data_IF_237034930438
#
_entry.id   IF_237034930438
#
_cell.length_a   1.000
_cell.length_b   1.000
_cell.length_c   1.000
_cell.angle_alpha   90.00
_cell.angle_beta   90.00
_cell.angle_gamma   90.00
#
_symmetry.space_group_name_H-M   'P 1'
#
loop_
_entity.id
_entity.type
_entity.pdbx_description
1 polymer ?
#
# COMPACT_ATOMS: atom_id res chain seq x y z
N UNK A 1 -11.85 5.35 13.78
CA UNK A 1 -10.96 4.48 14.78
C UNK A 1 -10.40 3.60 13.31
N UNK A 2 -9.00 3.33 13.53
CA UNK A 2 -8.90 2.38 12.34
C UNK A 2 -7.67 1.39 12.90
N UNK A 3 -7.86 0.39 13.79
CA UNK A 3 -6.86 -0.65 14.55
C UNK A 3 -6.85 -1.63 13.74
N UNK A 4 -5.82 -1.91 13.16
CA UNK A 4 -5.51 -3.37 12.19
C UNK A 4 -4.66 -4.70 13.60
N UNK A 5 -5.13 -5.59 13.24
CA UNK A 5 -4.73 -6.76 14.24
C UNK A 5 -4.36 -8.12 13.19
N UNK A 6 -3.53 -8.34 12.66
CA UNK A 6 -2.90 -9.81 12.23
C UNK A 6 -2.37 -10.12 13.29
N UNK A 7 -3.07 -11.98 13.30
CA UNK A 7 -2.68 -12.96 14.44
C UNK A 7 -2.33 -13.99 13.89
N UNK A 8 -0.85 -14.75 13.54
CA UNK A 8 -0.74 -15.73 12.92
C UNK A 8 -1.26 -16.13 11.45
N UNK A 9 -1.05 -14.88 10.73
CA UNK A 9 -1.68 -14.97 9.62
C UNK A 9 -0.92 -15.74 8.20
N UNK A 10 -1.57 -16.74 7.21
CA UNK A 10 -0.56 -17.28 6.52
C UNK A 10 -1.56 -17.24 5.21
N UNK A 11 -0.43 -17.58 4.33
CA UNK A 11 -1.75 -17.56 2.93
C UNK A 11 -1.10 -18.36 1.55
N UNK A 12 -1.41 -19.95 1.36
CA UNK A 12 -1.04 -20.46 0.53
C UNK A 12 -2.09 -20.95 -0.54
N UNK A 13 -1.17 -20.04 -2.06
CA UNK A 13 -2.27 -20.37 -3.23
C UNK A 13 -2.26 -21.68 -3.93
N UNK A 14 -2.96 -22.35 -4.44
CA UNK A 14 -3.13 -23.63 -4.95
C UNK A 14 -3.21 -24.84 -4.06
N UNK A 15 -3.85 -24.36 -2.43
CA UNK A 15 -3.79 -25.68 -1.71
C UNK A 15 -4.29 -27.50 -2.79
N UNK A 16 -3.60 -28.15 -2.06
CA UNK A 16 -3.81 -29.53 -2.73
C UNK A 16 -3.98 -29.57 -4.37
N UNK A 17 -2.73 -28.38 -5.10
CA UNK A 17 -2.55 -28.86 -6.08
C UNK A 17 -0.98 -28.33 -6.57
N UNK A 18 -0.17 -29.20 -7.68
CA UNK A 18 1.04 -29.28 -7.94
C UNK A 18 1.96 -27.74 -7.86
N UNK A 19 0.64 -26.87 -7.91
CA UNK A 19 1.33 -25.39 -7.85
C UNK A 19 1.27 -24.47 -6.77
N UNK A 20 0.95 -25.69 -5.27
CA UNK A 20 1.14 -25.05 -4.24
C UNK A 20 1.92 -24.47 -3.65
N UNK A 21 1.67 -22.76 -3.29
CA UNK A 21 2.48 -22.02 -3.09
C UNK A 21 2.11 -21.04 -1.92
N UNK A 22 3.13 -21.58 -0.69
CA UNK A 22 3.31 -20.82 0.17
C UNK A 22 3.84 -19.38 0.25
N UNK A 23 2.86 -18.58 0.49
CA UNK A 23 3.50 -16.99 0.14
C UNK A 23 3.62 -16.24 1.48
N UNK A 24 2.66 -16.09 2.30
CA UNK A 24 3.10 -15.55 3.88
C UNK A 24 2.94 -16.78 4.85
N UNK A 25 3.52 -16.49 5.47
CA UNK A 25 3.97 -17.15 6.75
C UNK A 25 4.10 -16.72 7.96
N UNK A 26 2.91 -17.20 9.07
CA UNK A 26 2.96 -16.38 10.41
C UNK A 26 3.22 -14.98 10.32
N UNK A 27 2.09 -14.32 9.77
CA UNK A 27 2.33 -12.88 9.76
C UNK A 27 1.54 -12.30 10.63
N UNK A 28 2.42 -12.11 12.41
CA UNK A 28 1.44 -11.16 13.23
C UNK A 28 2.01 -9.57 13.64
N UNK A 29 1.10 -8.63 13.53
CA UNK A 29 1.75 -7.55 13.71
C UNK A 29 -0.12 -7.43 14.15
N UNK A 30 0.15 -5.57 14.76
CA UNK A 30 -0.91 -4.64 14.88
C UNK A 30 -0.74 -3.42 13.96
N UNK A 31 -1.81 -2.40 13.80
CA UNK A 31 -1.50 -0.93 13.00
C UNK A 31 -2.49 -0.38 14.00
N UNK A 32 -2.02 0.86 14.89
CA UNK A 32 -2.59 1.50 15.73
C UNK A 32 -3.47 2.63 15.08
N UNK A 33 -4.43 2.58 15.66
CA UNK A 33 -5.19 3.67 14.57
C UNK A 33 -4.40 4.92 14.91
N UNK A 34 -4.48 5.83 13.29
CA UNK A 34 -3.49 7.41 13.48
C UNK A 34 -2.43 6.99 13.08
N UNK A 35 -2.14 5.35 13.02
CA UNK A 35 -0.36 5.23 12.49
C UNK A 35 -0.03 4.84 10.85
N UNK A 36 1.13 5.43 10.43
CA UNK A 36 1.71 5.30 9.18
C UNK A 36 2.45 3.90 9.58
N UNK A 37 2.36 3.07 8.90
CA UNK A 37 2.96 2.03 9.17
C UNK A 37 3.17 1.67 7.10
N UNK A 38 4.72 1.49 7.14
CA UNK A 38 5.27 1.19 5.97
C UNK A 38 5.28 -0.07 5.60
N UNK A 39 5.43 -1.33 4.75
CA UNK A 39 5.81 -2.45 4.46
C UNK A 39 6.89 -2.63 3.44
N UNK A 40 7.52 -2.82 3.48
CA UNK A 40 8.76 -3.50 2.67
C UNK A 40 9.49 -4.80 2.83
N UNK A 41 10.14 -5.36 1.63
CA UNK A 41 10.68 -6.88 1.02
C UNK A 41 11.02 -6.49 -0.21
N UNK A 42 11.66 -7.70 -0.14
CA UNK A 42 11.81 -8.43 -2.02
C UNK A 42 11.00 -8.46 -2.67
N UNK A 43 10.88 -8.29 -4.14
CA UNK A 43 9.79 -8.35 -4.71
C UNK A 43 9.44 -9.87 -4.50
N UNK A 44 7.71 -10.19 -4.63
CA UNK A 44 7.64 -11.36 -4.71
C UNK A 44 7.49 -11.94 -3.35
N UNK A 45 7.91 -11.40 -2.54
CA UNK A 45 7.56 -11.63 -0.84
C UNK A 45 6.08 -11.67 -0.39
N UNK A 46 5.06 -11.12 -0.77
CA UNK A 46 3.57 -11.31 -0.40
C UNK A 46 3.37 -9.94 0.10
N UNK A 47 3.71 -8.77 -0.31
CA UNK A 47 3.37 -7.41 0.18
C UNK A 47 1.98 -7.06 -0.42
N UNK A 48 1.58 -7.47 -1.38
CA UNK A 48 0.32 -7.22 -2.08
C UNK A 48 -1.15 -7.86 -1.80
N UNK A 49 -0.42 -9.79 -1.93
CA UNK A 49 -1.31 -10.34 -1.17
C UNK A 49 -1.68 -9.77 0.26
N UNK A 50 -0.67 -9.20 0.89
CA UNK A 50 -0.81 -8.68 2.58
C UNK A 50 -1.81 -7.23 2.42
N UNK A 51 -1.35 -6.64 1.68
CA UNK A 51 -2.29 -5.82 1.42
C UNK A 51 -3.85 -6.05 0.80
N UNK A 52 -4.42 -6.65 0.32
CA UNK A 52 -5.63 -7.69 0.08
C UNK A 52 -6.63 -7.80 0.95
N UNK A 53 -6.05 -9.04 1.41
CA UNK A 53 -6.42 -9.76 2.78
C UNK A 53 -6.54 -8.38 3.92
N UNK A 54 -6.23 -7.41 3.81
CA UNK A 54 -6.26 -6.67 4.75
C UNK A 54 -7.58 -5.73 4.27
N UNK A 55 -7.47 -5.40 3.08
CA UNK A 55 -8.76 -4.88 2.09
C UNK A 55 -9.64 -5.68 2.30
N UNK A 56 -9.59 -7.20 2.78
CA UNK A 56 -10.63 -8.16 2.63
C UNK A 56 -11.19 -8.38 1.07
N UNK A 57 -10.20 -8.56 0.00
CA UNK A 57 -10.28 -9.00 -1.33
C UNK A 57 -9.68 -10.07 -1.00
N UNK A 58 -8.85 -10.89 -0.67
CA UNK A 58 -8.45 -11.96 -0.29
C UNK A 58 -8.36 -12.74 1.47
N UNK A 59 -8.82 -13.69 1.58
CA UNK A 59 -8.86 -14.89 2.59
C UNK A 59 -7.67 -14.99 3.30
N UNK A 60 -7.08 -15.27 4.58
CA UNK A 60 -5.89 -15.80 4.89
C UNK A 60 -6.58 -17.34 4.70
N UNK A 61 -5.31 -18.46 4.58
CA UNK A 61 -5.45 -19.61 4.46
C UNK A 61 -5.74 -19.88 6.15
N UNK A 62 -4.94 -19.29 6.54
CA UNK A 62 -5.08 -19.88 8.65
C UNK A 62 -4.68 -18.25 9.36
N UNK A 63 -5.06 -18.11 10.70
CA UNK A 63 -4.92 -17.35 11.27
C UNK A 63 -6.17 -16.24 11.09
N UNK A 64 -5.89 -15.01 11.51
CA UNK A 64 -7.13 -13.64 11.48
C UNK A 64 -6.82 -12.41 11.75
N UNK A 65 -7.65 -11.55 10.44
CA UNK A 65 -7.58 -10.23 10.73
C UNK A 65 -8.47 -9.61 11.20
N UNK A 66 -8.07 -8.91 11.78
CA UNK A 66 -9.17 -7.54 12.81
C UNK A 66 -9.35 -6.72 12.50
N UNK A 67 -10.26 -5.56 12.16
CA UNK A 67 -10.50 -4.55 11.97
C UNK A 67 -11.56 -4.02 13.06
N UNK A 68 -10.67 -3.07 14.12
CA UNK A 68 -11.45 -2.43 15.43
C UNK A 68 -12.01 -3.74 15.77
N UNK A 69 -11.31 -4.68 16.34
CA UNK A 69 -11.69 -5.99 17.22
C UNK A 69 -12.40 -6.41 16.47
N UNK A 70 -13.21 -6.62 14.83
CA UNK A 70 -14.21 -7.42 14.18
C UNK A 70 -13.09 -8.09 13.12
N UNK A 71 -13.55 -9.80 12.88
CA UNK A 71 -13.01 -10.39 11.86
C UNK A 71 -13.00 -9.40 10.29
N UNK A 72 -12.30 -9.15 9.52
CA UNK A 72 -12.25 -8.81 7.91
C UNK A 72 -12.48 -9.90 7.55
N UNK A 73 -14.13 -10.19 7.21
CA UNK A 73 -14.37 -10.94 6.08
C UNK A 73 -14.87 -10.92 4.58
N UNK A 74 -14.40 -9.59 4.52
CA UNK A 74 -15.11 -9.02 2.93
C UNK A 74 -14.34 -7.47 2.86
N UNK A 75 -14.68 -6.82 1.49
CA UNK A 75 -14.79 -5.46 1.44
C UNK A 75 -15.71 -4.67 2.40
N UNK A 76 -14.64 -3.66 2.69
CA UNK A 76 -15.56 -2.46 3.39
C UNK A 76 -15.46 -1.05 2.69
N UNK A 77 -16.29 -0.08 2.99
CA UNK A 77 -15.93 1.28 3.03
C UNK A 77 -15.19 1.79 3.48
N UNK A 78 -15.16 1.09 4.92
CA UNK A 78 -13.85 1.85 5.55
C UNK A 78 -12.62 1.26 5.75
N UNK A 79 -12.16 0.84 4.07
CA UNK A 79 -11.14 0.26 3.64
C UNK A 79 -10.64 0.76 3.16
N UNK A 80 -9.77 1.77 2.32
CA UNK A 80 -9.55 2.03 0.77
C UNK A 80 -8.15 1.58 0.20
N UNK A 81 -7.96 1.09 -0.84
CA UNK A 81 -6.88 0.36 -1.19
C UNK A 81 -6.79 1.01 -2.46
N UNK A 82 -5.77 1.40 -3.06
CA UNK A 82 -4.96 2.07 -4.33
C UNK A 82 -3.91 0.71 -4.32
N UNK A 83 -4.46 0.62 -5.42
CA UNK A 83 -3.48 -0.45 -6.58
C UNK A 83 -2.58 0.34 -7.01
N UNK A 84 -1.48 -0.66 -7.06
CA UNK A 84 0.01 -0.51 -7.80
C UNK A 84 -0.43 0.17 -9.52
N UNK A 85 -1.41 -0.49 -9.97
CA UNK A 85 -1.55 -0.32 -11.08
C UNK A 85 -2.49 0.77 -11.18
N UNK A 86 -2.79 1.78 -12.18
CA UNK A 86 -4.40 3.07 -11.86
C UNK A 86 -5.58 2.18 -12.30
N UNK A 87 -6.63 1.72 -11.81
CA UNK A 87 -7.34 1.14 -11.58
C UNK A 87 -8.66 2.06 -11.74
N UNK A 88 -8.72 3.12 -12.50
CA UNK A 88 -10.31 3.91 -13.08
C UNK A 88 -10.91 3.57 -13.63
N UNK A 89 -12.33 3.52 -13.34
CA UNK A 89 -13.25 3.21 -14.22
C UNK A 89 -13.41 3.96 -15.37
N UNK A 90 -13.08 3.38 -17.05
CA UNK A 90 -12.71 3.87 -18.17
C UNK A 90 -14.04 4.37 -18.71
N UNK A 91 -14.92 4.40 -18.14
CA UNK A 91 -16.39 4.54 -18.56
C UNK A 91 -17.04 5.90 -17.82
N UNK A 92 -16.27 6.30 -16.99
CA UNK A 92 -16.26 7.56 -15.96
C UNK A 92 -15.61 8.28 -16.13
N UNK A 93 -15.68 10.27 -16.19
CA UNK A 93 -14.87 10.91 -16.32
C UNK A 93 -13.71 10.65 -14.67
N UNK A 94 -12.90 11.54 -15.19
CA UNK A 94 -12.18 11.91 -13.48
C UNK A 94 -13.18 12.28 -12.58
N UNK A 95 -13.87 12.92 -12.41
CA UNK A 95 -14.62 13.99 -11.45
C UNK A 95 -15.43 13.08 -10.86
N UNK A 96 -16.43 11.80 -11.96
CA UNK A 96 -17.24 11.11 -11.77
C UNK A 96 -16.04 9.61 -11.00
N UNK A 97 -14.74 9.52 -11.53
CA UNK A 97 -14.40 8.82 -10.79
C UNK A 97 -14.05 8.74 -9.13
N UNK A 98 -13.54 9.88 -9.33
CA UNK A 98 -13.01 10.50 -7.75
C UNK A 98 -14.44 10.43 -6.68
N UNK A 99 -15.63 11.04 -7.20
CA UNK A 99 -16.52 10.94 -6.81
C UNK A 99 -17.39 9.84 -6.30
N UNK A 100 -17.02 8.41 -7.17
CA UNK A 100 -17.55 7.37 -7.45
C UNK A 100 -17.97 6.91 -5.81
N UNK A 101 -17.32 6.53 -4.65
CA UNK A 101 -16.90 5.88 -3.50
C UNK A 101 -18.21 6.27 -2.72
N UNK A 102 -18.35 7.82 -2.99
CA UNK A 102 -19.15 9.11 -2.23
C UNK A 102 -20.93 8.40 -2.51
N UNK A 103 -20.48 8.28 -3.95
CA UNK A 103 -22.51 7.59 -4.03
C UNK A 103 -22.28 6.43 -3.22
N UNK A 104 -22.00 5.61 -3.00
CA UNK A 104 -22.03 4.40 -1.95
C UNK A 104 -22.57 5.13 -0.72
N UNK A 105 -21.79 5.87 -0.36
CA UNK A 105 -22.36 6.83 0.99
C UNK A 105 -23.50 7.52 1.44
N UNK A 106 -24.23 7.69 -0.17
CA UNK A 106 -25.79 8.18 -0.26
C UNK A 106 -25.49 9.84 -0.08
N UNK A 107 -24.54 10.49 -0.65
CA UNK A 107 -24.01 11.70 -0.48
C UNK A 107 -25.35 12.16 -2.05
N UNK A 108 -25.60 13.42 -2.16
CA UNK A 108 -25.90 13.86 -3.20
C UNK A 108 -25.26 14.63 -3.96
N UNK A 109 -25.88 15.08 -5.85
CA UNK A 109 -24.61 14.85 -6.28
C UNK A 109 -23.87 16.08 -6.09
N UNK A 110 -24.18 17.34 -5.95
CA UNK A 110 -23.41 18.50 -5.39
C UNK A 110 -22.58 18.26 -4.72
N UNK A 111 -22.60 17.90 -3.37
CA UNK A 111 -21.79 17.50 -2.37
C UNK A 111 -20.78 16.57 -2.70
N UNK A 112 -21.12 15.45 -3.31
CA UNK A 112 -19.96 14.83 -4.06
C UNK A 112 -19.15 15.37 -4.98
N UNK A 113 -19.35 16.46 -5.66
CA UNK A 113 -18.50 17.01 -6.48
C UNK A 113 -17.95 18.18 -6.03
N UNK A 114 -18.24 18.54 -5.63
CA UNK A 114 -17.67 19.58 -4.57
C UNK A 114 -16.64 19.18 -4.05
N UNK A 115 -16.67 18.05 -3.31
CA UNK A 115 -15.71 17.02 -2.23
C UNK A 115 -14.72 16.46 -3.71
N UNK A 116 -14.66 16.01 -4.61
CA UNK A 116 -14.41 15.14 -5.90
C UNK A 116 -12.99 16.02 -6.37
N UNK A 117 -13.86 17.92 -6.40
CA UNK A 117 -13.09 18.64 -7.10
C UNK A 117 -11.98 19.18 -5.97
N UNK A 118 -11.98 19.41 -4.91
CA UNK A 118 -11.46 19.80 -3.87
C UNK A 118 -9.78 18.64 -4.12
N UNK A 119 -10.12 17.15 -4.19
CA UNK A 119 -9.05 16.63 -4.12
C UNK A 119 -8.06 16.34 -5.88
N UNK A 120 -9.35 16.58 -6.48
CA UNK A 120 -8.64 16.87 -7.90
C UNK A 120 -7.62 18.15 -7.69
N UNK A 121 -8.31 19.52 -7.55
CA UNK A 121 -7.17 20.39 -7.46
C UNK A 121 -5.68 20.36 -6.59
N UNK A 122 -6.06 19.74 -5.51
CA UNK A 122 -4.79 19.56 -4.21
C UNK A 122 -3.76 18.33 -4.90
N UNK A 123 -4.66 17.56 -5.92
CA UNK A 123 -3.62 16.34 -6.74
C UNK A 123 -2.95 17.32 -8.40
N UNK A 124 -3.24 18.13 -8.45
CA UNK A 124 -3.11 19.23 -9.95
C UNK A 124 -3.42 18.78 -11.08
N UNK A 125 -4.91 17.99 -11.32
CA UNK A 125 -5.58 17.48 -12.01
C UNK A 125 -7.25 18.17 -12.04
N UNK A 126 -7.55 19.50 -11.49
CA UNK A 126 -8.65 20.31 -11.44
C UNK A 126 -8.89 20.16 -12.59
N UNK A 127 -8.05 20.65 -14.12
CA UNK A 127 -8.58 21.13 -14.88
C UNK A 127 -8.75 19.54 -16.10
N UNK A 128 -8.44 18.90 -15.56
CA UNK A 128 -8.76 17.61 -16.85
C UNK A 128 -10.49 16.85 -15.67
N UNK A 129 -10.97 17.34 -14.88
CA UNK A 129 -12.05 16.82 -14.05
C UNK A 129 -13.18 16.12 -15.29
N UNK A 130 -12.92 16.42 -16.57
CA UNK A 130 -14.35 16.08 -17.39
C UNK A 130 -13.59 14.97 -18.62
N UNK A 131 -12.00 14.74 -18.27
CA UNK A 131 -11.00 13.94 -19.20
C UNK A 131 -12.17 11.93 -18.69
N UNK A 132 -11.80 11.46 -19.89
CA UNK A 132 -11.76 10.05 -19.69
C UNK A 132 -10.06 9.43 -19.12
N UNK A 133 -9.99 8.02 -18.48
CA UNK A 133 -8.78 7.76 -18.24
C UNK A 133 -7.98 7.74 -19.78
N UNK A 134 -8.61 7.29 -20.65
CA UNK A 134 -7.35 6.74 -21.49
C UNK A 134 -7.08 8.67 -22.34
N UNK A 135 -7.48 9.23 -21.79
CA UNK A 135 -6.98 10.86 -21.87
C UNK A 135 -5.69 11.27 -21.22
N UNK A 136 -5.77 10.66 -20.17
CA UNK A 136 -4.67 11.09 -19.15
C UNK A 136 -3.67 10.28 -19.10
N UNK A 137 -1.88 10.50 -18.61
CA UNK A 137 -0.98 10.01 -18.92
C UNK A 137 -0.98 8.60 -17.24
N UNK A 138 -0.18 7.82 -17.56
CA UNK A 138 -0.02 6.35 -16.13
C UNK A 138 -0.03 7.16 -14.89
N UNK A 139 0.81 8.30 -14.81
CA UNK A 139 1.17 9.41 -13.80
C UNK A 139 -0.08 10.43 -13.13
N UNK A 140 -0.92 11.00 -14.54
CA UNK A 140 -2.68 11.49 -13.67
C UNK A 140 -3.37 10.55 -13.68
N UNK A 141 -3.43 8.88 -14.08
CA UNK A 141 -4.22 8.37 -13.74
C UNK A 141 -4.04 7.50 -12.32
N UNK A 142 -2.71 7.60 -12.10
CA UNK A 142 -2.24 7.38 -10.32
C UNK A 142 -2.47 8.41 -9.39
N UNK A 143 -2.33 9.34 -9.63
CA UNK A 143 -3.01 10.92 -9.01
C UNK A 143 -4.70 10.67 -8.62
N UNK A 144 -4.90 10.45 -9.81
CA UNK A 144 -6.50 10.00 -9.59
C UNK A 144 -7.00 9.07 -8.92
N UNK A 145 -6.59 7.91 -8.93
CA UNK A 145 -6.42 6.91 -7.95
C UNK A 145 -6.64 7.17 -6.40
N UNK A 146 -5.07 7.84 -6.44
CA UNK A 146 -5.22 8.68 -4.60
C UNK A 146 -6.22 10.05 -4.45
N UNK A 147 -6.12 10.79 -5.06
CA UNK A 147 -7.64 11.56 -4.73
C UNK A 147 -9.09 10.74 -4.99
N UNK A 148 -9.45 9.67 -5.79
CA UNK A 148 -10.36 8.71 -5.05
C UNK A 148 -10.49 8.14 -3.89
N UNK A 149 -9.36 7.62 -3.87
CA UNK A 149 -9.76 6.87 -2.59
C UNK A 149 -9.52 7.90 -1.38
N UNK A 150 -8.76 8.81 -1.35
CA UNK A 150 -8.66 9.76 -0.26
C UNK A 150 -10.34 10.59 0.31
N UNK A 151 -10.87 11.08 -1.16
CA UNK A 151 -12.02 11.62 -1.49
C UNK A 151 -13.12 11.02 -0.23
N UNK A 152 -13.14 9.52 -0.73
CA UNK A 152 -14.19 8.32 0.11
C UNK A 152 -13.83 8.92 1.75
N UNK A 153 -13.15 9.42 2.24
CA UNK A 153 -12.53 9.60 3.71
C UNK A 153 -12.70 8.13 4.37
N UNK A 154 -12.07 6.54 3.92
CA UNK A 154 -11.84 5.76 4.37
C UNK A 154 -11.02 5.87 5.88
N UNK A 155 -11.28 5.08 7.02
CA UNK A 155 -10.43 5.11 8.35
C UNK A 155 -9.41 4.55 7.87
N UNK A 156 -8.99 3.83 6.87
CA UNK A 156 -8.06 3.06 6.55
C UNK A 156 -7.88 3.06 5.46
N UNK A 157 -6.63 3.34 4.76
CA UNK A 157 -5.90 3.57 3.47
C UNK A 157 -5.17 2.79 3.55
N UNK A 158 -5.04 1.74 2.19
CA UNK A 158 -3.97 0.64 1.71
C UNK A 158 -3.30 1.11 0.42
N UNK A 159 -2.36 1.39 0.25
CA UNK A 159 -1.39 0.98 -0.59
C UNK A 159 -0.28 0.34 -1.44
N UNK A 160 -0.79 -0.06 -2.61
CA UNK A 160 0.26 -0.97 -3.47
C UNK A 160 1.18 -0.03 -4.28
N UNK A 161 2.70 0.42 -3.49
CA UNK A 161 3.20 0.69 -4.65
C UNK A 161 2.86 2.33 -5.23
N UNK A 162 2.18 3.20 -4.35
CA UNK A 162 1.13 4.12 -5.35
C UNK A 162 2.02 5.11 -6.07
N UNK A 163 3.26 5.08 -6.08
CA UNK A 163 4.00 6.21 -6.79
C UNK A 163 4.88 5.82 -7.44
N UNK A 164 5.27 4.33 -8.25
CA UNK A 164 6.06 3.37 -9.14
C UNK A 164 5.91 3.76 -10.20
N UNK A 165 4.77 4.57 -10.67
CA UNK A 165 4.55 5.23 -12.14
C UNK A 165 4.83 6.81 -11.98
N UNK A 166 5.32 7.07 -11.30
CA UNK A 166 5.31 8.96 -11.27
C UNK A 166 6.96 9.05 -10.96
N UNK A 167 7.24 10.39 -11.88
CA UNK A 167 8.62 10.96 -12.02
C UNK A 167 9.27 11.08 -10.69
N UNK A 168 9.96 11.54 -10.21
CA UNK A 168 10.94 11.85 -9.01
C UNK A 168 10.35 13.41 -8.40
N UNK A 169 9.95 14.15 -9.58
CA UNK A 169 9.57 15.72 -8.66
C UNK A 169 8.45 15.29 -8.31
N UNK A 170 7.50 14.58 -9.38
CA UNK A 170 5.87 14.69 -8.73
C UNK A 170 5.85 13.47 -7.70
N UNK A 171 6.77 12.27 -7.57
CA UNK A 171 6.62 11.60 -6.63
C UNK A 171 7.13 11.99 -4.97
N UNK A 172 7.83 13.15 -5.13
CA UNK A 172 7.88 13.63 -3.95
C UNK A 172 6.84 14.58 -3.52
N UNK A 173 6.42 15.60 -4.19
CA UNK A 173 5.34 15.92 -4.12
C UNK A 173 4.14 15.33 -3.70
N UNK A 174 3.43 14.19 -4.64
CA UNK A 174 2.62 13.79 -3.93
C UNK A 174 3.02 12.73 -2.56
N UNK A 175 4.16 12.54 -2.09
CA UNK A 175 4.90 12.07 -0.36
C UNK A 175 3.97 13.00 0.17
N UNK A 176 4.77 14.33 -0.02
CA UNK A 176 4.45 15.34 1.26
C UNK A 176 2.99 15.73 0.91
N UNK A 177 1.83 15.79 -0.05
CA UNK A 177 0.74 15.45 -0.01
C UNK A 177 0.38 15.15 0.77
N UNK A 178 0.65 13.36 1.01
CA UNK A 178 -0.12 12.22 1.57
C UNK A 178 0.26 12.91 3.34
N UNK A 179 1.32 13.08 3.36
CA UNK A 179 2.04 13.39 4.87
C UNK A 179 0.44 14.41 5.44
N UNK A 180 0.60 15.48 4.32
CA UNK A 180 -0.52 16.91 4.38
C UNK A 180 -1.61 16.64 5.18
N UNK A 181 -2.18 15.50 4.23
CA UNK A 181 -3.75 15.68 4.62
C UNK A 181 -3.84 14.11 5.58
N UNK A 182 -2.66 13.45 5.60
CA UNK A 182 -2.80 12.57 6.81
C UNK A 182 -2.29 12.94 8.04
N UNK A 183 -1.85 13.78 7.90
CA UNK A 183 -1.31 14.18 9.53
C UNK A 183 -2.68 15.54 10.16
N UNK A 184 -2.92 14.77 11.40
CA UNK A 184 -4.45 15.55 11.70
C UNK A 184 -5.27 14.87 11.61
N UNK A 185 -5.75 13.66 10.36
CA UNK A 185 -6.82 13.53 9.55
C UNK A 185 -7.18 11.94 11.05
N UNK A 186 -6.76 11.38 11.83
CA UNK A 186 -6.75 10.68 12.42
C UNK A 186 -6.96 9.32 11.75
N UNK A 187 -6.49 9.26 10.61
CA UNK A 187 -6.38 8.31 9.21
C UNK A 187 -5.49 7.17 9.80
N UNK A 188 -5.46 5.99 9.31
CA UNK A 188 -4.66 4.80 9.50
C UNK A 188 -3.76 4.60 8.06
N UNK A 189 -3.17 4.10 8.00
CA UNK A 189 -1.82 3.91 6.27
C UNK A 189 -1.24 2.27 6.84
N UNK A 190 -1.80 1.68 5.82
CA UNK A 190 -0.80 0.91 5.40
C UNK A 190 -0.15 1.00 4.10
N UNK A 191 1.19 1.08 4.05
CA UNK A 191 2.04 1.70 2.47
C UNK A 191 2.94 0.50 2.35
N UNK A 192 3.12 -0.39 1.20
CA UNK A 192 3.36 -1.42 0.69
C UNK A 192 4.59 -0.56 -0.37
N UNK A 193 5.81 -0.66 -0.32
CA UNK A 193 6.60 0.43 -1.53
C UNK A 193 8.29 -1.24 -1.33
N UNK A 194 8.69 -0.79 -2.40
CA UNK A 194 10.29 -1.48 -2.35
C UNK A 194 11.18 -0.38 -2.19
N UNK A 195 10.69 0.84 -2.57
CA UNK A 195 11.67 2.09 -2.05
C UNK A 195 11.84 2.58 -0.59
N UNK A 196 13.57 1.95 -0.44
CA UNK A 196 14.05 2.25 1.01
C UNK A 196 13.32 4.17 1.20
N UNK A 197 13.84 5.08 1.16
CA UNK A 197 13.48 6.51 1.13
C UNK A 197 12.31 6.87 1.33
N UNK A 198 10.99 6.10 0.85
CA UNK A 198 9.84 6.35 0.78
C UNK A 198 9.48 5.81 2.19
N UNK A 199 10.02 4.99 2.41
CA UNK A 199 9.91 3.99 3.90
C UNK A 199 10.49 4.89 5.14
N UNK A 200 11.37 5.66 4.97
CA UNK A 200 12.14 6.35 6.22
C UNK A 200 11.29 7.85 5.80
N UNK A 201 11.08 8.28 4.74
CA UNK A 201 10.11 9.34 4.65
C UNK A 201 8.75 9.53 5.41
N UNK A 202 8.22 8.43 5.02
CA UNK A 202 6.76 8.30 5.31
C UNK A 202 6.34 7.96 6.64
N UNK A 203 7.11 6.81 6.90
CA UNK A 203 6.58 5.73 8.09
C UNK A 203 6.30 6.27 9.36
N UNK A 204 5.72 5.89 10.61
CA UNK A 204 6.07 5.80 12.06
C UNK A 204 6.49 4.59 12.46
N UNK A 205 6.24 3.80 11.52
CA UNK A 205 7.21 1.94 11.70
C UNK A 205 7.30 1.59 10.37
N UNK A 206 8.17 0.80 10.29
CA UNK A 206 8.67 0.20 9.20
C UNK A 206 8.88 -1.59 9.43
N UNK A 207 7.69 -2.21 9.05
CA UNK A 207 7.74 -3.48 8.50
C UNK A 207 8.59 -4.53 7.63
N UNK A 208 9.58 -4.93 7.95
CA UNK A 208 10.31 -5.83 6.98
C UNK A 208 10.28 -6.92 7.12
N UNK A 209 9.74 -7.41 5.91
CA UNK A 209 9.34 -8.77 5.06
C UNK A 209 10.79 -9.72 4.58
N UNK A 210 10.68 -10.89 5.16
CA UNK A 210 12.23 -11.51 4.98
C UNK A 210 11.58 -12.25 3.29
N UNK A 211 12.27 -12.64 2.02
CA UNK A 211 11.83 -13.30 0.89
C UNK A 211 10.86 -14.58 1.15
N UNK A 212 10.69 -15.31 -0.10
CA UNK A 212 9.42 -16.52 0.51
C UNK A 212 9.76 -17.31 1.31
N UNK A 213 8.68 -18.26 1.94
CA UNK A 213 7.33 -17.23 2.35
C UNK A 213 7.71 -16.17 3.53
N UNK A 214 6.91 -14.94 3.03
CA UNK A 214 6.76 -14.15 3.76
C UNK A 214 6.68 -14.14 5.40
N UNK A 215 7.87 -13.68 5.83
CA UNK A 215 7.86 -13.79 7.27
C UNK A 215 8.13 -11.84 8.14
N UNK A 216 7.59 -12.02 9.18
CA UNK A 216 8.03 -10.46 9.76
C UNK A 216 9.59 -10.34 9.77
N UNK A 217 10.42 -9.98 9.11
CA UNK A 217 11.95 -10.09 9.69
C UNK A 217 12.15 -9.16 10.98
N UNK A 218 11.76 -7.54 10.99
CA UNK A 218 11.60 -6.92 12.01
C UNK A 218 10.88 -5.79 11.90
N UNK A 219 10.49 -5.00 12.52
CA UNK A 219 9.61 -4.21 12.84
C UNK A 219 10.70 -2.44 14.11
N UNK A 220 10.86 -1.64 12.93
CA UNK A 220 11.40 -0.83 13.03
C UNK A 220 10.44 0.42 13.64
N UNK A 221 10.49 1.36 14.33
CA UNK A 221 10.09 2.86 14.93
C UNK A 221 10.68 3.69 14.50
N UNK A 222 9.95 4.83 13.53
CA UNK A 222 11.24 5.85 12.83
C UNK A 222 10.78 6.87 13.61
N UNK A 223 12.19 6.86 14.71
CA UNK A 223 11.90 8.24 16.01
C UNK A 223 12.64 9.70 15.37
N UNK A 224 11.99 9.96 14.15
CA UNK A 224 12.27 11.11 13.74
C UNK A 224 11.13 12.31 13.61
N UNK A 225 10.99 13.55 13.88
CA UNK A 225 10.21 14.29 14.09
C UNK A 225 10.01 14.78 12.02
N UNK A 226 8.71 15.16 11.63
CA UNK A 226 8.05 15.38 10.64
C UNK A 226 8.00 17.06 10.51
N UNK A 227 8.80 17.71 9.40
CA UNK A 227 8.98 16.98 8.28
C UNK A 227 10.20 16.84 8.20
N UNK A 228 10.61 15.30 7.47
CA UNK A 228 11.56 14.75 7.88
C UNK A 228 12.82 15.15 6.50
N UNK A 229 13.85 15.83 6.79
CA UNK A 229 14.90 15.83 5.92
C UNK A 229 15.72 14.79 5.32
N UNK A 230 15.86 14.85 4.28
CA UNK A 230 16.23 13.40 3.64
C UNK A 230 17.81 13.34 3.66
N UNK A 231 18.42 14.45 3.59
CA UNK A 231 19.99 14.53 4.04
C UNK A 231 20.57 14.52 5.22
N UNK A 232 19.41 14.68 5.96
CA UNK A 232 20.30 14.58 7.30
C UNK A 232 20.78 13.21 7.80
N UNK A 233 21.71 12.80 8.63
CA UNK A 233 22.70 11.96 9.28
C UNK A 233 21.57 11.17 9.75
N UNK A 234 20.37 10.99 10.50
CA UNK A 234 19.66 10.22 11.08
C UNK A 234 18.86 9.48 10.03
N UNK A 235 18.34 10.19 8.58
CA UNK A 235 17.75 9.42 7.87
C UNK A 235 18.39 8.87 7.00
N UNK A 236 19.67 8.87 6.59
CA UNK A 236 20.62 8.32 6.43
C UNK A 236 21.33 6.74 7.02
N UNK A 237 21.07 6.63 8.30
CA UNK A 237 21.14 6.06 9.12
C UNK A 237 20.08 4.65 9.15
N UNK A 238 18.67 5.25 9.06
CA UNK A 238 17.53 4.26 8.67
C UNK A 238 17.42 4.01 7.19
N UNK A 239 17.94 4.94 6.09
CA UNK A 239 18.42 3.81 5.47
C UNK A 239 19.21 2.78 5.10
N UNK A 240 20.51 3.26 5.43
CA UNK A 240 21.77 2.40 5.47
C UNK A 240 21.18 1.10 6.09
N UNK A 241 20.08 1.22 7.16
CA UNK A 241 20.07 -0.26 8.21
C UNK A 241 18.61 -0.81 7.41
N UNK A 242 17.92 -0.15 6.15
CA UNK A 242 17.00 -1.48 5.89
C UNK A 242 18.05 -1.80 4.10
N UNK A 243 18.93 -0.51 3.93
CA UNK A 243 19.83 -1.30 2.52
C UNK A 243 19.97 -2.83 3.31
N UNK A 244 20.67 -2.60 4.58
CA UNK A 244 21.34 -4.16 4.64
C UNK A 244 20.33 -5.57 5.04
N UNK A 245 19.70 -5.16 5.86
CA UNK A 245 18.26 -6.31 6.26
C UNK A 245 17.83 -6.53 4.48
N UNK A 246 17.10 -5.46 3.65
CA UNK A 246 17.34 -6.15 2.53
C UNK A 246 17.77 -6.96 1.33
N UNK A 247 19.10 -6.33 1.27
CA UNK A 247 20.35 -7.09 0.46
C UNK A 247 20.23 -8.24 1.01
N UNK A 248 20.62 -8.41 2.32
CA UNK A 248 20.62 -10.06 2.77
C UNK A 248 19.43 -10.84 2.51
N UNK A 249 18.17 -10.64 2.39
CA UNK A 249 17.33 -11.38 1.91
C UNK A 249 17.22 -11.22 0.75
N UNK A 250 17.59 -10.28 -0.12
CA UNK A 250 17.77 -10.35 -1.76
C UNK A 250 18.04 -11.19 -2.54
N UNK A 251 19.65 -11.93 -1.76
CA UNK A 251 20.98 -12.32 -1.57
C UNK A 251 20.27 -13.98 -1.93
N UNK A 252 19.84 -14.12 -0.49
CA UNK A 252 18.56 -15.64 -0.22
C UNK A 252 17.76 -15.49 -1.36
N UNK A 253 17.09 -15.34 -1.71
CA UNK A 253 15.70 -15.27 -2.66
C UNK A 253 16.75 -15.67 -4.30
N UNK A 254 17.33 -14.70 -4.59
CA UNK A 254 18.29 -15.55 -5.83
C UNK A 254 18.77 -16.45 -5.65
N UNK A 255 19.47 -16.54 -4.53
CA UNK A 255 20.40 -18.23 -4.39
C UNK A 255 18.99 -19.16 -4.13
N UNK A 256 18.40 -19.04 -3.66
CA UNK A 256 16.47 -20.28 -3.79
C UNK A 256 16.26 -20.64 -5.77
N UNK A 257 16.41 -19.08 -5.75
CA UNK A 257 15.34 -19.14 -7.32
C UNK A 257 16.73 -20.25 -8.16
N UNK A 258 17.98 -20.15 -8.44
CA UNK A 258 19.07 -20.28 -9.14
C UNK A 258 18.79 -21.96 -8.25
N UNK A 259 19.01 -22.25 -7.48
CA UNK A 259 18.73 -23.72 -6.89
C UNK A 259 17.41 -24.35 -7.51
N UNK A 260 16.16 -23.72 -7.20
CA UNK A 260 15.05 -24.09 -7.93
C UNK A 260 15.51 -24.42 -9.21
N UNK A 261 15.76 -23.65 -10.29
CA UNK A 261 16.21 -23.82 -11.95
C UNK A 261 17.07 -24.74 -11.98
N UNK A 262 17.42 -24.76 -10.98
CA UNK A 262 18.96 -26.10 -11.69
C UNK A 262 17.69 -27.43 -11.10
N UNK A 263 17.25 -27.70 -10.42
CA UNK A 263 16.95 -28.83 -10.21
C UNK A 263 15.73 -29.38 -11.39
N UNK A 264 15.00 -27.98 -11.86
CA UNK A 264 14.20 -28.30 -12.99
C UNK A 264 15.15 -28.80 -13.64
N UNK A 265 16.17 -28.25 -14.56
CA UNK A 265 16.98 -28.57 -15.31
C UNK A 265 17.17 -30.28 -15.42
N UNK A 266 17.51 -30.65 -14.00
CA UNK A 266 17.82 -32.21 -13.83
C UNK A 266 16.97 -33.42 -14.08
N UNK A 267 15.36 -32.56 -14.08
CA UNK A 267 14.18 -33.76 -14.12
C UNK A 267 13.60 -33.92 -15.63
N UNK A 268 14.12 -33.00 -16.43
CA UNK A 268 14.27 -32.87 -17.80
C UNK A 268 15.58 -33.36 -18.96
#
# INVERSE_FOLDING_TARGET
MGEIVCRNVSKVWGIDTPDELLTLDDISFSVRSGEFVVVIGPSGCGKSTLLAMLAGLEMPTSGTILHNGMPITAPHPDRSLIFQQPSLLPWLSLIDNVAFGLTLKGLNKKERYLRAEQFLAEVGLRQFANKYPHQLSGGMQQRACIARALCLGADIILMDEPFAALDVQTRYNMQKFLLDIWEGSGKTVVFVTHHIDEAVYLADRVIILTARPGRILESVDIQMPRPRDVISPAFEQHRAMFVEHLRSEVTKAFAEQELAEMLDTRIK
#
